data_IF_832823062507
#
_entry.id   IF_832823062507
#
_cell.length_a   1.000
_cell.length_b   1.000
_cell.length_c   1.000
_cell.angle_alpha   90.00
_cell.angle_beta   90.00
_cell.angle_gamma   90.00
#
_symmetry.space_group_name_H-M   'P 1'
#
loop_
_entity.id
_entity.type
_entity.pdbx_description
1 polymer ?
#
# COMPACT_ATOMS: atom_id res chain seq x y z
N UNK A 1 10.07 -13.36 15.47
CA UNK A 1 9.24 -13.60 14.60
C UNK A 1 7.62 -13.00 14.26
N UNK A 2 7.12 -12.34 13.17
CA UNK A 2 6.15 -11.28 13.52
C UNK A 2 5.06 -12.45 13.74
N UNK A 3 3.94 -11.90 14.66
CA UNK A 3 2.82 -12.54 14.68
C UNK A 3 1.83 -12.25 13.70
N UNK A 4 1.19 -13.18 12.59
CA UNK A 4 0.52 -13.02 11.73
C UNK A 4 -0.80 -12.21 12.16
N UNK A 5 -1.12 -12.42 13.36
CA UNK A 5 -2.26 -12.01 14.25
C UNK A 5 -2.30 -10.56 14.32
N UNK A 6 -1.42 -10.24 13.99
CA UNK A 6 -1.18 -8.66 13.95
C UNK A 6 -1.54 -8.12 12.49
N UNK A 7 -1.81 -8.56 11.60
CA UNK A 7 -2.37 -8.63 10.48
C UNK A 7 -3.44 -8.69 10.07
N UNK A 8 -4.14 -9.20 10.96
CA UNK A 8 -5.58 -9.77 10.92
C UNK A 8 -6.36 -8.66 10.50
N UNK A 9 -7.42 -9.03 10.01
CA UNK A 9 -8.53 -7.95 9.10
C UNK A 9 -9.60 -7.49 10.29
N UNK A 10 -9.25 -6.02 10.11
CA UNK A 10 -10.09 -5.31 11.09
C UNK A 10 -11.33 -4.84 10.69
N UNK A 11 -12.13 -5.87 10.30
CA UNK A 11 -13.77 -5.83 9.69
C UNK A 11 -14.73 -5.09 11.14
N UNK A 12 -15.38 -3.93 10.15
CA UNK A 12 -16.23 -3.63 11.67
C UNK A 12 -15.65 -2.59 12.91
N UNK A 13 -14.94 -2.08 12.56
CA UNK A 13 -14.11 -1.46 13.43
C UNK A 13 -14.82 -0.45 14.12
N UNK A 14 -14.24 -0.15 15.87
CA UNK A 14 -14.80 0.77 16.67
C UNK A 14 -14.43 1.82 16.40
N UNK A 15 -13.36 2.41 15.45
CA UNK A 15 -12.82 3.83 15.06
C UNK A 15 -12.27 3.67 13.90
N UNK A 16 -12.00 5.02 13.10
CA UNK A 16 -10.85 4.71 11.98
C UNK A 16 -9.27 4.12 12.16
N UNK A 17 -8.40 3.43 11.29
CA UNK A 17 -7.10 2.85 11.41
C UNK A 17 -6.39 3.55 10.55
N UNK A 18 -5.38 4.01 10.80
CA UNK A 18 -4.32 4.77 9.79
C UNK A 18 -3.62 3.75 9.38
N UNK A 19 -3.15 4.09 7.77
CA UNK A 19 -2.19 2.85 7.18
C UNK A 19 -1.60 3.47 6.65
N UNK A 20 -0.24 3.36 6.26
CA UNK A 20 0.48 3.92 4.91
C UNK A 20 0.85 3.09 4.03
N UNK A 21 0.96 4.14 2.60
CA UNK A 21 1.89 3.25 1.48
C UNK A 21 2.91 4.42 1.44
N UNK A 22 4.12 3.48 0.50
CA UNK A 22 5.26 4.20 0.09
C UNK A 22 5.11 4.11 -1.99
N UNK A 23 5.49 5.09 -2.31
CA UNK A 23 5.44 5.24 -3.35
C UNK A 23 7.25 5.22 -3.89
N UNK A 24 7.71 3.90 -4.38
CA UNK A 24 9.01 3.53 -4.63
C UNK A 24 9.22 3.77 -5.96
N UNK A 25 10.44 4.26 -6.74
CA UNK A 25 10.84 3.99 -8.27
C UNK A 25 12.21 3.50 -8.15
N UNK A 26 12.33 2.64 -9.01
CA UNK A 26 13.20 1.79 -9.90
C UNK A 26 13.82 2.15 -11.28
N UNK A 27 14.41 2.42 -11.46
CA UNK A 27 14.55 2.29 -13.54
C UNK A 27 13.10 2.54 -14.09
N UNK A 28 12.75 3.35 -13.55
CA UNK A 28 11.33 4.04 -14.32
C UNK A 28 10.04 3.16 -14.33
N UNK A 29 10.47 2.44 -12.96
CA UNK A 29 9.24 1.57 -12.80
C UNK A 29 8.85 1.85 -11.71
N UNK A 30 7.74 1.12 -10.58
CA UNK A 30 6.83 1.87 -9.73
C UNK A 30 6.66 0.49 -9.21
N UNK A 31 7.23 0.14 -8.00
CA UNK A 31 6.77 -1.22 -7.15
C UNK A 31 5.49 -1.13 -6.14
N UNK A 32 4.57 -2.20 -7.12
CA UNK A 32 3.20 -2.31 -7.02
C UNK A 32 3.15 -3.99 -6.27
N UNK A 33 1.82 -3.69 -5.18
CA UNK A 33 1.53 -5.77 -5.03
C UNK A 33 0.44 -5.71 -5.43
N UNK A 34 -0.15 -6.57 -5.49
CA UNK A 34 -1.45 -7.38 -5.81
C UNK A 34 -2.35 -7.96 -4.51
N UNK A 35 -3.37 -7.34 -4.27
CA UNK A 35 -3.70 -7.34 -2.83
C UNK A 35 -4.32 -8.63 -2.57
N UNK A 36 -3.94 -9.58 -1.57
CA UNK A 36 -4.67 -10.80 -1.12
C UNK A 36 -5.93 -10.60 -0.34
N UNK A 37 -5.99 -9.32 0.14
CA UNK A 37 -7.32 -9.11 1.42
C UNK A 37 -8.07 -7.64 1.21
N UNK A 38 -9.32 -7.61 0.98
CA UNK A 38 -10.19 -6.54 1.51
C UNK A 38 -9.53 -5.22 1.79
N UNK A 39 -9.96 -4.43 1.66
CA UNK A 39 -10.57 -3.78 0.43
C UNK A 39 -9.55 -3.63 -0.32
N UNK A 40 -10.25 -3.77 -1.86
CA UNK A 40 -9.61 -3.88 -2.76
C UNK A 40 -9.07 -5.37 -3.11
N UNK A 41 -9.49 -6.46 -2.48
CA UNK A 41 -8.79 -7.64 -3.19
C UNK A 41 -8.47 -7.85 -4.34
N UNK A 42 -7.31 -8.22 -5.00
CA UNK A 42 -7.04 -9.14 -6.45
C UNK A 42 -6.72 -7.81 -6.92
N UNK A 43 -6.71 -6.05 -6.58
CA UNK A 43 -6.11 -5.36 -7.35
C UNK A 43 -4.66 -4.83 -6.89
N UNK A 44 -3.95 -4.69 -8.42
CA UNK A 44 -2.75 -3.85 -7.78
C UNK A 44 -2.64 -2.34 -7.15
N UNK A 45 -1.46 -2.05 -6.30
CA UNK A 45 -1.80 -0.99 -5.57
C UNK A 45 -0.25 -0.74 -5.23
N UNK A 46 -0.01 0.46 -4.97
CA UNK A 46 1.70 0.94 -4.11
C UNK A 46 1.48 0.25 -2.40
N UNK A 47 2.88 -0.73 -1.72
CA UNK A 47 2.63 -1.17 -0.88
C UNK A 47 2.61 -1.07 -0.21
N UNK A 48 2.00 -0.98 1.35
CA UNK A 48 1.58 -0.60 2.49
C UNK A 48 0.92 -1.56 3.63
N UNK A 49 0.80 -0.43 4.76
CA UNK A 49 0.21 -1.07 5.79
C UNK A 49 -0.40 0.11 7.06
N UNK A 50 -1.10 -1.10 7.97
CA UNK A 50 -1.40 -0.69 9.56
C UNK A 50 -0.17 0.12 9.98
N UNK A 51 -0.68 1.34 10.30
CA UNK A 51 0.43 2.18 11.44
C UNK A 51 -0.17 1.43 12.89
N UNK A 52 1.35 0.74 13.81
CA UNK A 52 1.51 0.51 14.82
C UNK A 52 1.48 1.41 15.82
N UNK A 53 0.91 1.27 17.44
CA UNK A 53 1.22 2.14 18.06
C UNK A 53 2.45 2.59 18.64
N UNK A 54 2.66 3.44 18.53
CA UNK A 54 4.11 3.81 19.01
C UNK A 54 5.16 4.34 17.64
N UNK A 55 4.48 3.89 16.26
CA UNK A 55 5.59 4.08 15.32
C UNK A 55 5.15 4.91 14.63
N UNK A 56 6.48 5.97 14.07
CA UNK A 56 6.20 7.15 13.19
C UNK A 56 5.64 6.65 11.52
N UNK A 57 4.98 7.92 10.73
CA UNK A 57 4.21 7.17 9.28
C UNK A 57 5.75 6.37 8.60
N UNK A 58 6.60 6.91 8.44
CA UNK A 58 8.11 6.94 8.31
C UNK A 58 8.48 5.44 8.21
N UNK A 59 8.17 4.70 9.78
CA UNK A 59 8.86 3.60 10.37
C UNK A 59 7.90 2.55 10.02
N UNK A 60 6.18 2.87 9.79
CA UNK A 60 5.83 2.26 9.63
C UNK A 60 5.82 1.94 8.13
N UNK A 61 6.06 2.71 7.57
CA UNK A 61 6.09 2.52 5.59
C UNK A 61 7.19 1.43 5.63
N UNK A 62 8.94 2.26 5.93
CA UNK A 62 9.71 1.04 5.71
C UNK A 62 9.60 -0.49 6.33
N UNK A 63 8.98 -0.59 7.60
CA UNK A 63 8.72 -2.18 7.87
C UNK A 63 7.49 -2.54 6.97
N UNK A 64 6.49 -1.80 6.53
CA UNK A 64 5.41 -2.57 6.09
C UNK A 64 5.67 -3.35 4.42
N UNK A 65 6.78 -2.43 4.12
CA UNK A 65 7.05 -2.42 2.73
C UNK A 65 8.29 -3.67 2.47
N UNK A 66 8.93 -3.74 3.89
CA UNK A 66 9.56 -4.88 3.76
C UNK A 66 9.15 -6.05 4.46
N UNK A 67 7.88 -5.99 4.54
CA UNK A 67 7.35 -7.68 5.09
C UNK A 67 6.54 -8.00 3.69
N UNK A 68 6.00 -6.71 2.92
CA UNK A 68 5.36 -7.27 2.09
C UNK A 68 6.02 -7.36 0.68
N UNK A 69 7.00 -7.09 0.95
CA UNK A 69 7.68 -7.21 -1.20
C UNK A 69 9.53 -7.28 -0.37
N UNK A 70 10.00 -7.22 0.58
CA UNK A 70 11.36 -7.79 0.43
C UNK A 70 11.79 -6.47 0.05
N UNK A 71 11.51 -5.51 -0.30
CA UNK A 71 12.16 -4.47 -0.75
C UNK A 71 12.84 -3.18 0.57
N UNK A 72 13.95 -2.36 0.52
CA UNK A 72 14.22 -1.98 1.67
C UNK A 72 14.64 -0.85 1.27
N UNK A 73 13.71 0.17 1.91
CA UNK A 73 13.57 1.71 1.37
C UNK A 73 13.69 2.50 2.45
N UNK A 74 13.75 3.80 2.23
CA UNK A 74 14.03 4.87 3.41
C UNK A 74 12.68 6.00 2.67
N UNK A 75 11.78 6.07 3.65
CA UNK A 75 10.71 6.90 3.71
C UNK A 75 10.54 7.85 4.06
N UNK A 76 10.22 9.17 3.19
CA UNK A 76 10.32 10.32 3.21
C UNK A 76 9.05 11.01 3.65
N UNK A 77 8.77 12.23 3.46
CA UNK A 77 7.36 13.02 3.37
C UNK A 77 6.34 12.52 2.53
N UNK A 78 5.22 12.81 3.59
CA UNK A 78 3.59 12.36 3.20
C UNK A 78 3.65 13.42 1.50
N UNK A 79 2.61 12.65 0.87
CA UNK A 79 2.59 13.18 -0.77
C UNK A 79 1.04 12.78 -0.73
N UNK A 80 0.37 11.98 -0.53
CA UNK A 80 -1.16 11.93 -0.61
C UNK A 80 -1.61 11.13 0.48
N UNK A 81 -2.89 12.18 0.71
CA UNK A 81 -3.84 11.31 1.63
C UNK A 81 -5.29 11.26 1.38
N UNK A 82 -5.97 10.23 2.01
CA UNK A 82 -7.29 9.95 1.20
C UNK A 82 -8.22 8.77 2.34
N UNK A 83 -9.22 8.68 2.36
CA UNK A 83 -10.19 7.89 3.24
C UNK A 83 -10.80 6.82 2.07
N UNK A 84 -10.66 5.41 2.73
CA UNK A 84 -11.28 4.11 2.56
C UNK A 84 -12.08 3.82 3.68
N UNK A 85 -13.13 4.01 3.10
CA UNK A 85 -14.66 3.78 4.30
C UNK A 85 -15.43 2.62 3.14
N UNK A 86 -15.47 1.55 3.80
CA UNK A 86 -16.18 0.19 2.75
C UNK A 86 -17.58 -0.08 3.75
N UNK A 87 -18.69 -0.18 2.81
CA UNK A 87 -19.96 -0.37 3.80
C UNK A 87 -20.29 -1.79 3.47
N UNK A 88 -20.99 -2.65 4.31
CA UNK A 88 -21.44 -3.81 3.91
C UNK A 88 -23.07 -3.58 3.00
N UNK A 89 -24.15 -4.34 2.93
CA UNK A 89 -25.11 -4.14 2.17
C UNK A 89 -25.99 -3.89 3.35
N UNK A 90 -25.80 -3.49 4.43
CA UNK A 90 -26.91 -2.90 5.53
C UNK A 90 -26.30 -1.69 5.90
N UNK A 91 -25.46 -1.16 4.80
CA UNK A 91 -25.03 0.00 5.32
C UNK A 91 -23.79 -0.15 6.45
N UNK A 92 -23.24 -0.89 7.49
CA UNK A 92 -23.12 -0.79 8.22
C UNK A 92 -21.55 -0.40 7.27
N UNK A 93 -20.56 0.10 8.29
CA UNK A 93 -19.18 0.50 7.94
C UNK A 93 -17.93 -1.13 8.39
N UNK A 94 -17.99 -1.73 7.32
CA UNK A 94 -16.87 -3.05 7.35
C UNK A 94 -15.34 -2.51 7.50
N UNK A 95 -15.13 -1.63 6.65
CA UNK A 95 -13.64 -1.18 7.03
C UNK A 95 -13.54 0.81 6.82
N UNK A 96 -12.63 1.35 7.71
CA UNK A 96 -12.83 2.55 7.63
C UNK A 96 -11.08 3.05 7.65
N UNK A 97 -10.43 3.08 6.63
CA UNK A 97 -9.05 4.14 7.12
C UNK A 97 -8.95 5.05 6.59
N UNK A 98 -7.74 5.77 7.03
CA UNK A 98 -7.12 6.95 6.80
C UNK A 98 -5.75 6.23 6.27
N UNK A 99 -5.78 6.91 5.00
CA UNK A 99 -4.18 6.24 4.31
C UNK A 99 -3.35 7.68 3.81
N UNK A 100 -2.31 7.55 4.61
CA UNK A 100 -1.39 8.38 4.21
C UNK A 100 -0.15 7.85 3.33
N UNK A 101 -0.13 8.37 2.05
CA UNK A 101 1.29 7.71 0.89
C UNK A 101 2.26 8.21 1.39
N UNK A 102 3.97 7.73 1.25
CA UNK A 102 4.80 8.95 1.37
C UNK A 102 5.80 8.42 0.51
N UNK A 103 6.21 9.59 -0.05
CA UNK A 103 7.51 9.32 -0.62
C UNK A 103 8.54 8.63 -0.41
N UNK A 104 9.07 7.62 -1.23
CA UNK A 104 10.68 6.93 -0.32
C UNK A 104 11.13 6.72 -1.69
N UNK A 105 12.46 6.05 -1.15
CA UNK A 105 14.07 5.74 -1.85
C UNK A 105 14.03 4.23 -1.74
N UNK A 106 14.47 3.90 -2.92
CA UNK A 106 14.97 2.58 -3.17
C UNK A 106 15.99 2.53 -2.38
N UNK A 107 16.27 1.35 -1.74
CA UNK A 107 17.77 0.80 -0.73
C UNK A 107 18.57 -0.10 -1.56
N UNK A 108 17.74 -1.00 -1.26
CA UNK A 108 18.20 -2.68 -1.88
C UNK A 108 17.23 -3.70 -1.55
N UNK A 109 16.96 -4.82 -2.33
CA UNK A 109 16.11 -6.03 -2.51
C UNK A 109 15.41 -5.71 -3.60
N UNK A 110 15.00 -7.29 -4.07
CA UNK A 110 14.15 -7.71 -5.14
C UNK A 110 13.03 -7.70 -4.77
N UNK A 111 11.49 -7.78 -5.31
CA UNK A 111 10.09 -7.69 -4.82
C UNK A 111 10.24 -9.68 -4.89
N UNK A 112 9.69 -9.87 -3.87
CA UNK A 112 9.01 -11.01 -3.75
C UNK A 112 8.02 -11.09 -2.60
N UNK A 113 6.53 -11.49 -2.90
CA UNK A 113 5.52 -11.12 -2.49
C UNK A 113 5.85 -11.97 -0.80
N UNK A 114 5.27 -11.41 0.67
CA UNK A 114 5.25 -11.24 1.53
C UNK A 114 3.98 -11.16 2.52
N UNK A 115 3.71 -11.59 3.66
CA UNK A 115 2.31 -11.63 4.55
C UNK A 115 1.20 -11.84 3.57
N UNK A 116 0.74 -10.60 3.26
CA UNK A 116 -0.50 -10.93 2.31
C UNK A 116 -0.69 -10.96 0.77
N UNK A 117 0.08 -10.04 0.23
CA UNK A 117 0.43 -10.10 -1.00
C UNK A 117 0.39 -11.34 -1.44
N UNK A 118 -0.22 -11.43 -2.65
CA UNK A 118 -0.40 -12.25 -3.92
C UNK A 118 0.91 -12.30 -4.68
N UNK A 119 0.88 -11.51 -5.42
CA UNK A 119 2.67 -10.61 -6.32
C UNK A 119 3.08 -9.32 -5.58
N UNK A 120 4.44 -9.17 -5.81
CA UNK A 120 5.23 -7.61 -5.68
C UNK A 120 5.75 -7.85 -6.65
N UNK A 121 6.16 -6.72 -7.54
CA UNK A 121 7.13 -6.20 -8.81
C UNK A 121 6.85 -4.65 -9.01
N UNK A 122 8.31 -4.64 -9.87
CA UNK A 122 8.30 -3.28 -10.17
C UNK A 122 7.49 -3.23 -11.82
N UNK A 123 6.73 -2.56 -11.55
CA UNK A 123 5.94 -2.27 -12.52
C UNK A 123 6.21 -0.84 -13.97
N UNK A 124 6.43 -1.00 -15.22
CA UNK A 124 7.03 0.51 -15.89
C UNK A 124 5.16 0.59 -16.31
N UNK A 125 5.48 2.26 -16.50
CA UNK A 125 4.11 3.38 -16.75
C UNK A 125 3.50 2.38 -18.37
N UNK A 126 3.91 1.73 -19.08
CA UNK A 126 3.42 0.81 -20.17
C UNK A 126 2.49 -0.15 -19.57
N UNK A 127 3.26 -1.01 -18.99
CA UNK A 127 2.84 -2.16 -18.18
C UNK A 127 1.37 -1.98 -17.35
N UNK A 128 1.40 -1.12 -16.58
CA UNK A 128 0.50 -0.59 -15.93
C UNK A 128 -0.36 -0.08 -15.73
N UNK A 129 -0.76 -0.18 -17.58
CA UNK A 129 -2.41 -0.11 -18.68
C UNK A 129 -2.95 -1.57 -18.58
N UNK A 130 -2.20 -2.39 -18.63
CA UNK A 130 -2.44 -4.12 -18.51
C UNK A 130 -2.88 -4.62 -17.23
N UNK A 131 -2.64 -3.67 -16.37
CA UNK A 131 -2.51 -4.35 -14.87
C UNK A 131 -4.11 -3.93 -13.97
N UNK A 132 -4.61 -4.79 -13.37
CA UNK A 132 -6.22 -3.78 -12.31
C UNK A 132 -5.63 -3.09 -11.49
N UNK A 133 -5.33 -1.95 -11.29
CA UNK A 133 -5.03 -1.13 -10.22
C UNK A 133 -5.93 -0.52 -9.13
N UNK A 134 -5.63 -0.31 -8.31
CA UNK A 134 -6.88 0.57 -7.45
C UNK A 134 -6.67 1.78 -8.05
N UNK A 135 -8.25 2.61 -8.12
CA UNK A 135 -8.09 3.91 -8.69
C UNK A 135 -7.71 5.01 -7.83
N UNK A 136 -7.34 4.95 -6.66
CA UNK A 136 -6.30 5.37 -5.83
C UNK A 136 -5.24 5.48 -6.07
N UNK A 137 -4.54 4.46 -6.18
CA UNK A 137 -3.18 4.21 -6.83
C UNK A 137 -2.75 4.71 -8.29
N UNK A 138 -3.58 4.52 -9.38
CA UNK A 138 -3.92 4.97 -10.38
C UNK A 138 -4.08 6.96 -10.22
N UNK A 139 -4.61 7.36 -9.17
CA UNK A 139 -4.77 8.88 -8.98
C UNK A 139 -3.61 9.24 -9.19
N UNK A 140 -2.70 8.82 -7.62
CA UNK A 140 -1.38 9.26 -6.62
C UNK A 140 -0.63 8.95 -8.10
N UNK A 141 -0.36 8.00 -8.75
CA UNK A 141 0.71 8.03 -10.09
C UNK A 141 0.45 8.85 -11.11
N UNK A 142 -0.62 8.86 -11.50
CA UNK A 142 -1.20 10.31 -12.32
C UNK A 142 -0.86 11.74 -12.29
N UNK A 143 -1.42 12.32 -10.74
CA UNK A 143 -1.63 13.51 -10.61
C UNK A 143 -0.28 13.65 -9.67
N UNK A 144 0.54 13.47 -9.46
CA UNK A 144 1.90 13.85 -8.50
C UNK A 144 3.40 13.30 -9.39
N UNK A 145 2.99 12.13 -10.45
CA UNK A 145 4.15 11.87 -10.56
C UNK A 145 4.30 11.83 -12.61
N UNK A 146 3.27 11.94 -13.13
CA UNK A 146 2.96 11.99 -14.51
C UNK A 146 2.86 10.46 -14.70
N UNK A 147 2.74 9.56 -13.75
CA UNK A 147 3.49 8.33 -14.26
C UNK A 147 1.96 7.61 -15.45
N UNK A 148 2.32 6.81 -16.02
CA UNK A 148 1.05 5.78 -16.33
C UNK A 148 0.11 6.98 -17.03
N UNK A 149 0.38 8.02 -17.62
CA UNK A 149 -0.89 8.81 -18.38
C UNK A 149 -0.86 8.72 -19.85
#
# INVERSE_FOLDING_TARGET
>A
MKNRLSKKRNDYPGHPRVAVGAVVFRDECVLLVRRGQPPAEGLWAIPGGSVEIGETLQKAAEREILEETGVQIRASKPIYTFDVIDRDMAGKVRFHYVIVDLAAEYVLGEPSPGDDALEARWVSAGEIHNLKVSPATVNLLKNRFGFGS
#
